data_IF_478977861668
#
_entry.id   IF_478977861668
#
_cell.length_a   1.000
_cell.length_b   1.000
_cell.length_c   1.000
_cell.angle_alpha   90.00
_cell.angle_beta   90.00
_cell.angle_gamma   90.00
#
_symmetry.space_group_name_H-M   'P 1'
#
loop_
_entity.id
_entity.type
_entity.pdbx_description
1 polymer ?
#
# COMPACT_ATOMS: atom_id res chain seq x y z
N UNK A 1 -2.58 -15.13 22.80
CA UNK A 1 -2.73 -15.68 21.40
C UNK A 1 -2.54 -14.02 20.12
N UNK A 2 -1.42 -14.36 19.63
CA UNK A 2 -0.97 -12.79 18.63
C UNK A 2 -1.85 -13.38 17.50
N UNK A 3 -2.70 -12.40 16.59
CA UNK A 3 -3.22 -12.53 15.37
C UNK A 3 -2.96 -11.66 14.58
N UNK A 4 -1.64 -12.03 13.35
CA UNK A 4 -1.63 -11.27 12.04
C UNK A 4 -0.49 -10.01 12.74
N UNK A 5 -0.41 -9.24 13.50
CA UNK A 5 0.19 -8.42 14.34
C UNK A 5 0.96 -8.12 15.95
N UNK A 6 2.20 -8.05 15.59
CA UNK A 6 2.86 -7.77 16.51
C UNK A 6 3.50 -6.91 17.30
N UNK A 7 3.80 -6.19 18.23
CA UNK A 7 4.90 -5.26 18.83
C UNK A 7 6.18 -5.57 19.60
N UNK A 8 6.91 -5.45 19.20
CA UNK A 8 7.99 -5.83 20.22
C UNK A 8 8.82 -4.53 20.93
N UNK A 9 8.87 -4.48 22.00
CA UNK A 9 9.37 -3.41 23.04
C UNK A 9 10.86 -3.38 23.40
N UNK A 10 11.27 -3.79 23.22
CA UNK A 10 12.41 -4.21 23.43
C UNK A 10 13.02 -5.79 24.22
N UNK A 11 12.16 -6.16 25.03
CA UNK A 11 11.84 -7.30 25.76
C UNK A 11 11.17 -8.29 25.79
N UNK A 12 9.74 -8.08 25.53
CA UNK A 12 8.57 -8.94 24.91
C UNK A 12 7.74 -8.46 23.67
N UNK A 13 7.45 -9.36 23.44
CA UNK A 13 6.22 -9.14 22.63
C UNK A 13 4.98 -9.22 22.64
N UNK A 14 4.29 -8.42 22.42
CA UNK A 14 2.55 -7.67 22.74
C UNK A 14 1.68 -7.88 21.38
N UNK A 15 0.45 -8.34 22.00
CA UNK A 15 -0.67 -8.38 21.10
C UNK A 15 -1.03 -6.56 20.94
N UNK A 16 -1.68 -6.33 20.08
CA UNK A 16 -1.99 -5.85 19.52
C UNK A 16 -4.10 -5.99 19.62
N UNK A 17 -4.89 -5.43 20.61
CA UNK A 17 -5.81 -6.42 20.80
C UNK A 17 -6.17 -7.49 20.56
N UNK A 18 -7.20 -7.57 20.31
CA UNK A 18 -7.94 -9.45 19.41
C UNK A 18 -6.96 -9.63 18.57
N UNK A 19 -5.80 -9.08 17.70
CA UNK A 19 -5.10 -9.08 16.57
C UNK A 19 -6.29 -8.62 15.54
N UNK A 20 -5.69 -9.53 14.03
CA UNK A 20 -6.16 -9.49 13.19
C UNK A 20 -7.22 -10.70 12.60
N UNK A 21 -8.47 -10.88 12.17
CA UNK A 21 -8.55 -11.90 11.67
C UNK A 21 -9.42 -11.74 10.15
N UNK A 22 -9.61 -13.40 9.61
CA UNK A 22 -10.33 -13.69 8.60
C UNK A 22 -9.17 -14.83 7.93
N UNK A 23 -10.17 -15.28 6.99
CA UNK A 23 -10.13 -16.87 6.19
C UNK A 23 -10.09 -16.89 4.71
N UNK A 24 -8.76 -16.55 4.33
CA UNK A 24 -7.11 -16.62 5.04
C UNK A 24 -6.59 -15.18 5.37
N UNK A 25 -6.52 -15.38 6.82
CA UNK A 25 -5.48 -13.70 7.08
C UNK A 25 -4.17 -13.95 7.11
N UNK A 26 -3.85 -12.29 5.76
CA UNK A 26 -2.70 -12.03 5.54
C UNK A 26 -2.62 -10.89 6.60
N UNK A 27 -1.54 -10.47 6.54
CA UNK A 27 -0.87 -8.87 6.65
C UNK A 27 0.31 -8.76 5.85
N UNK A 28 0.04 -7.95 5.00
CA UNK A 28 1.70 -8.02 3.92
C UNK A 28 2.43 -6.34 3.80
N UNK A 29 1.94 -5.34 4.59
CA UNK A 29 2.01 -3.71 4.53
C UNK A 29 1.53 -3.72 6.52
N UNK A 30 2.70 -2.74 6.48
CA UNK A 30 2.63 -1.90 7.51
C UNK A 30 3.19 -0.16 7.53
N UNK A 31 2.25 0.21 7.87
CA UNK A 31 2.72 1.71 8.46
C UNK A 31 2.63 2.79 9.47
N UNK A 32 3.25 3.68 10.35
CA UNK A 32 3.27 4.22 10.72
C UNK A 32 2.17 6.08 10.25
N UNK A 33 1.65 6.22 10.77
CA UNK A 33 0.80 7.57 10.23
C UNK A 33 1.77 9.08 11.46
N UNK A 34 1.27 9.99 11.14
CA UNK A 34 2.03 10.97 11.50
C UNK A 34 1.72 11.21 13.60
N UNK A 35 0.26 10.77 13.47
CA UNK A 35 0.17 10.57 14.99
C UNK A 35 0.59 9.23 15.94
N UNK A 36 1.65 8.40 15.33
CA UNK A 36 2.11 7.42 15.80
C UNK A 36 1.02 6.42 15.73
N UNK A 37 -0.19 6.20 14.99
CA UNK A 37 -1.38 5.38 14.64
C UNK A 37 -0.40 4.01 13.76
N UNK A 38 -0.42 3.09 13.66
CA UNK A 38 -0.18 1.83 12.89
C UNK A 38 -1.37 1.81 11.76
N UNK A 39 -0.77 1.31 10.55
CA UNK A 39 -1.70 0.91 9.21
C UNK A 39 -1.62 -0.60 9.23
N UNK A 40 -2.46 -1.56 8.76
CA UNK A 40 -2.03 -2.98 8.52
C UNK A 40 -2.98 -2.95 7.41
N UNK A 41 -2.25 -3.44 6.06
CA UNK A 41 -2.75 -3.61 5.16
C UNK A 41 -2.61 -5.21 4.61
N UNK A 42 -3.38 -6.01 4.08
CA UNK A 42 -3.57 -7.14 3.95
C UNK A 42 -4.78 -7.74 3.11
N UNK A 43 -4.73 -9.31 2.88
CA UNK A 43 -5.96 -10.20 2.89
C UNK A 43 -6.43 -9.94 4.50
N UNK A 44 -7.41 -9.56 4.78
CA UNK A 44 -8.35 -10.29 6.26
C UNK A 44 -9.45 -9.46 6.16
N UNK A 45 -10.66 -9.56 6.93
CA UNK A 45 -11.83 -9.22 7.00
C UNK A 45 -12.71 -8.59 8.43
N UNK A 46 -11.61 -8.86 9.35
CA UNK A 46 -11.81 -8.23 10.45
C UNK A 46 -10.34 -7.63 11.13
N UNK A 47 -10.62 -6.56 11.70
CA UNK A 47 -9.64 -6.26 13.13
C UNK A 47 -10.03 -5.89 14.16
N UNK A 48 -9.13 -6.38 15.30
CA UNK A 48 -9.76 -6.25 17.06
C UNK A 48 -11.44 -6.30 16.78
N UNK A 49 -12.17 -7.52 16.60
CA UNK A 49 -13.53 -7.91 16.09
C UNK A 49 -14.60 -6.83 15.72
N UNK A 50 -13.54 -5.38 15.23
CA UNK A 50 -14.06 -5.17 13.58
C UNK A 50 -14.07 -5.18 12.39
N UNK A 51 -15.40 -5.18 11.88
CA UNK A 51 -15.17 -5.13 10.54
C UNK A 51 -14.50 -4.62 9.52
N UNK A 52 -13.02 -5.12 8.78
CA UNK A 52 -12.24 -4.13 8.39
C UNK A 52 -11.64 -4.90 6.55
N UNK A 53 -11.85 -4.91 5.93
CA UNK A 53 -11.98 -5.09 4.61
C UNK A 53 -10.59 -5.00 4.12
N UNK A 54 -9.16 -5.72 4.17
CA UNK A 54 -7.86 -5.51 4.03
C UNK A 54 -7.25 -4.31 4.61
N UNK A 55 -8.21 -3.20 5.44
CA UNK A 55 -6.73 -2.02 5.60
C UNK A 55 -7.68 -2.04 6.99
N UNK A 56 -6.81 -1.86 7.97
CA UNK A 56 -7.48 -1.02 9.60
C UNK A 56 -6.33 -0.06 9.74
N UNK A 57 -6.55 0.58 10.95
CA UNK A 57 -5.78 1.28 11.68
C UNK A 57 -6.22 1.08 13.04
N UNK A 58 -4.94 0.68 14.37
CA UNK A 58 -4.93 1.39 15.35
C UNK A 58 -4.54 2.53 16.15
N UNK A 59 -4.89 2.95 16.53
CA UNK A 59 -4.69 3.85 17.01
C UNK A 59 -3.70 4.19 18.70
N UNK A 60 -3.88 2.68 19.48
CA UNK A 60 -3.13 2.60 20.22
C UNK A 60 -4.05 1.77 21.59
N UNK A 61 -5.00 2.10 21.02
CA UNK A 61 -6.36 1.13 21.96
C UNK A 61 -6.96 -0.04 21.36
N UNK A 62 -6.99 0.97 20.26
CA UNK A 62 -8.43 -0.20 19.24
C UNK A 62 -8.18 -0.07 17.62
N UNK A 63 -8.60 -1.39 17.31
CA UNK A 63 -8.86 -1.28 15.90
C UNK A 63 -10.02 -0.16 14.96
N UNK A 64 -9.80 0.42 14.30
CA UNK A 64 -10.49 0.92 13.39
C UNK A 64 -10.66 0.90 11.71
N UNK A 65 -11.90 0.79 11.19
CA UNK A 65 -11.83 0.13 9.82
C UNK A 65 -11.81 1.83 9.03
N UNK A 66 -10.87 1.88 7.45
CA UNK A 66 -10.88 2.99 7.32
C UNK A 66 -11.88 3.10 6.05
N UNK A 67 -13.34 3.48 6.11
CA UNK A 67 -14.99 3.90 5.33
C UNK A 67 -14.28 1.88 4.80
N UNK A 68 -15.16 1.66 3.89
CA UNK A 68 -15.89 -0.14 3.59
C UNK A 68 -14.57 -0.82 3.74
N UNK A 69 -12.96 -0.50 3.55
CA UNK A 69 -12.29 -0.74 3.04
C UNK A 69 -11.96 -1.42 1.64
N UNK A 70 -10.65 -2.42 1.13
CA UNK A 70 -11.11 -2.19 -0.22
C UNK A 70 -11.61 -3.51 -0.54
N UNK A 71 -12.29 -3.68 -2.21
CA UNK A 71 -12.92 -5.04 -2.32
C UNK A 71 -12.34 -4.93 -3.94
N UNK A 72 -13.42 -5.92 -4.78
CA UNK A 72 -13.11 -6.19 -6.40
C UNK A 72 -11.78 -6.90 -6.65
N UNK A 73 -11.76 -7.27 -8.20
CA UNK A 73 -10.70 -8.36 -8.20
C UNK A 73 -10.93 -9.73 -8.04
N UNK A 74 -10.36 -10.18 -7.83
CA UNK A 74 -10.62 -12.20 -7.46
C UNK A 74 -10.02 -12.37 -5.95
N UNK A 75 -8.85 -11.41 -5.54
CA UNK A 75 -8.87 -11.49 -4.51
C UNK A 75 -8.24 -10.11 -3.93
N UNK A 76 -9.05 -9.39 -3.23
CA UNK A 76 -8.73 -7.63 -2.90
C UNK A 76 -7.45 -8.15 -1.88
N UNK A 77 -6.43 -7.92 -1.79
CA UNK A 77 -5.69 -7.65 -1.24
C UNK A 77 -4.44 -6.17 -1.49
N UNK A 78 -4.35 -6.09 0.19
CA UNK A 78 -3.12 -5.05 0.34
C UNK A 78 -2.05 -5.23 -0.09
N UNK A 79 -1.00 -5.43 -0.67
CA UNK A 79 0.66 -5.75 -0.75
C UNK A 79 1.33 -4.61 -0.27
N UNK A 80 1.36 -3.03 -0.36
CA UNK A 80 1.99 -1.61 -0.02
C UNK A 80 0.99 -0.97 1.06
N UNK A 81 1.54 -0.19 1.19
CA UNK A 81 1.33 1.10 2.31
C UNK A 81 2.45 1.97 2.35
N UNK A 82 2.25 3.08 2.36
CA UNK A 82 3.06 4.69 2.19
C UNK A 82 2.46 5.88 2.76
N UNK A 83 2.85 6.27 3.56
CA UNK A 83 2.78 7.44 4.02
C UNK A 83 3.09 9.05 3.51
N UNK A 84 2.11 9.91 2.96
CA UNK A 84 2.96 11.05 2.37
C UNK A 84 2.98 11.93 3.74
N UNK A 85 4.13 13.38 2.91
CA UNK A 85 3.67 14.04 4.15
C UNK A 85 3.14 14.65 4.04
N UNK A 86 1.48 14.78 4.01
CA UNK A 86 0.29 15.86 3.90
C UNK A 86 -0.06 14.65 5.33
N UNK A 87 0.03 13.07 5.92
CA UNK A 87 -0.32 11.95 6.60
C UNK A 87 -1.26 11.57 5.52
N UNK A 88 -1.18 11.23 4.60
CA UNK A 88 -2.20 10.57 3.50
C UNK A 88 -1.75 8.98 3.63
N UNK A 89 -2.53 8.05 3.36
CA UNK A 89 -1.81 6.75 3.53
C UNK A 89 -2.25 6.19 1.86
N UNK A 90 -1.25 5.97 0.86
CA UNK A 90 -1.39 4.97 -0.05
C UNK A 90 -1.37 3.57 0.45
N UNK A 91 -2.44 2.76 -0.46
CA UNK A 91 -2.68 1.28 -0.67
C UNK A 91 -2.33 1.17 -2.07
N UNK A 92 -1.51 -0.05 -2.23
CA UNK A 92 -1.29 -0.66 -3.31
C UNK A 92 -1.28 -2.11 -3.53
N UNK A 93 -2.07 -3.00 -4.53
CA UNK A 93 -2.53 -4.35 -4.05
C UNK A 93 -2.91 -4.67 -5.28
N UNK A 94 -4.16 -5.52 -5.22
CA UNK A 94 -4.19 -5.90 -6.45
C UNK A 94 -6.43 -5.95 -6.32
N UNK A 95 -6.73 -4.83 -5.10
CA UNK A 95 -8.14 -4.44 -5.49
C UNK A 95 -8.57 -3.89 -6.57
N UNK A 96 -9.69 -3.87 -6.84
CA UNK A 96 -10.23 -2.26 -7.80
C UNK A 96 -10.94 -1.55 -7.53
N UNK A 97 -11.47 -1.46 -6.18
CA UNK A 97 -12.77 -0.89 -5.61
C UNK A 97 -11.48 -0.68 -3.81
N UNK A 98 -11.58 1.01 -3.48
CA UNK A 98 -11.80 1.27 -2.51
C UNK A 98 -12.75 2.21 -2.03
N UNK A 99 -13.23 1.88 -0.74
CA UNK A 99 -14.45 2.67 -0.03
C UNK A 99 -15.20 3.60 -0.64
N UNK A 100 -15.79 2.32 -1.68
CA UNK A 100 -16.94 2.26 -2.64
C UNK A 100 -16.95 2.77 -3.57
N UNK A 101 -15.33 3.47 -4.23
CA UNK A 101 -14.78 4.60 -5.16
C UNK A 101 -14.22 3.33 -6.67
N UNK A 102 -14.55 2.96 -7.43
CA UNK A 102 -13.32 2.43 -8.40
C UNK A 102 -11.89 3.13 -8.27
N UNK A 103 -10.81 1.82 -7.63
CA UNK A 103 -9.69 2.62 -7.74
C UNK A 103 -8.86 1.55 -7.69
N UNK A 104 -8.15 1.26 -9.17
CA UNK A 104 -7.35 -0.05 -9.89
C UNK A 104 -5.71 -0.08 -9.50
N UNK A 105 -6.16 -0.94 -8.20
CA UNK A 105 -4.49 -0.97 -7.73
C UNK A 105 -4.12 -0.28 -7.01
N UNK A 106 -4.38 0.90 -6.66
CA UNK A 106 -4.13 2.34 -5.94
C UNK A 106 -4.55 3.35 -5.82
N UNK A 107 -5.18 3.58 -4.10
CA UNK A 107 -5.57 4.47 -4.24
C UNK A 107 -5.05 5.19 -2.69
N UNK A 108 -5.46 6.54 -2.57
CA UNK A 108 -5.05 7.36 -1.44
C UNK A 108 -6.25 7.61 -0.62
N UNK A 109 -5.94 7.51 1.02
CA UNK A 109 -6.84 8.19 1.47
C UNK A 109 -6.50 9.28 2.17
N UNK A 110 -7.28 9.84 2.49
CA UNK A 110 -7.12 11.81 2.87
C UNK A 110 -7.23 11.64 4.78
N UNK A 111 -7.84 10.28 5.17
CA UNK A 111 -8.37 10.48 6.59
C UNK A 111 -9.62 10.28 6.80
N UNK A 112 -10.25 10.69 5.81
CA UNK A 112 -12.06 10.41 5.49
C UNK A 112 -12.67 9.39 4.44
N UNK A 113 -12.11 9.38 3.30
CA UNK A 113 -12.37 9.04 2.00
C UNK A 113 -11.26 8.55 1.87
N UNK A 114 -11.13 7.02 0.49
CA UNK A 114 -10.60 6.93 -0.51
C UNK A 114 -10.74 7.43 -1.78
N UNK A 115 -9.89 7.82 -2.45
CA UNK A 115 -9.26 8.47 -4.04
C UNK A 115 -8.66 7.75 -5.06
N UNK A 116 -8.99 7.94 -5.89
CA UNK A 116 -7.77 7.00 -6.78
C UNK A 116 -7.00 7.63 -7.56
N UNK A 117 -5.64 7.08 -7.63
CA UNK A 117 -4.46 7.75 -8.49
C UNK A 117 -5.28 7.56 -10.02
N UNK A 118 -6.01 8.73 -10.64
CA UNK A 118 -5.99 8.55 -12.30
C UNK A 118 -7.09 7.50 -12.05
N UNK A 119 -6.55 6.57 -13.33
CA UNK A 119 -7.01 5.51 -13.46
C UNK A 119 -6.95 4.02 -13.51
N UNK A 120 -5.76 4.06 -12.72
CA UNK A 120 -4.82 3.22 -11.48
C UNK A 120 -4.03 2.59 -12.29
N UNK A 121 -3.79 1.40 -11.97
CA UNK A 121 -2.79 0.26 -12.40
C UNK A 121 -3.39 -0.71 -13.69
N UNK A 122 -3.12 -1.09 -14.29
CA UNK A 122 -3.29 -2.79 -15.26
C UNK A 122 -2.81 -3.91 -14.50
N UNK A 123 -2.45 -3.79 -13.63
CA UNK A 123 -1.91 -5.20 -12.71
C UNK A 123 -1.39 -4.40 -11.12
N UNK A 124 -0.96 -5.78 -10.58
CA UNK A 124 -0.90 -5.66 -9.39
C UNK A 124 0.31 -4.31 -8.74
N UNK A 125 0.12 -3.67 -7.78
CA UNK A 125 1.07 -3.01 -7.18
C UNK A 125 1.44 -3.75 -5.94
N UNK A 126 3.21 -4.05 -5.68
CA UNK A 126 3.67 -4.57 -4.89
C UNK A 126 4.85 -4.04 -4.08
N UNK A 127 5.15 -2.75 -4.68
CA UNK A 127 5.90 -1.80 -3.65
C UNK A 127 5.22 -0.73 -3.85
N UNK A 128 5.38 0.33 -2.83
CA UNK A 128 5.19 1.69 -2.55
C UNK A 128 6.22 2.47 -2.20
N UNK A 129 6.72 3.83 -2.59
CA UNK A 129 7.28 4.55 -1.94
C UNK A 129 7.21 6.08 -1.87
N UNK A 130 8.02 7.25 -0.89
CA UNK A 130 7.45 8.47 -0.97
C UNK A 130 8.84 9.14 -0.79
N UNK A 131 8.88 10.19 -1.96
CA UNK A 131 10.12 10.77 -2.08
C UNK A 131 10.26 11.86 -1.29
N UNK A 132 11.45 12.78 -0.81
CA UNK A 132 11.33 13.68 0.21
C UNK A 132 10.60 15.10 -0.29
N UNK A 133 10.10 14.74 -1.75
CA UNK A 133 9.66 15.71 -2.33
C UNK A 133 8.21 15.70 -2.61
N UNK A 134 7.34 14.39 -2.06
CA UNK A 134 6.04 14.02 -1.90
C UNK A 134 5.88 13.46 -2.74
N UNK A 135 6.72 13.47 -3.69
CA UNK A 135 6.41 12.54 -5.27
C UNK A 135 6.43 10.61 -4.47
N UNK A 136 5.43 10.05 -5.23
CA UNK A 136 5.03 8.86 -4.95
C UNK A 136 5.56 7.67 -6.12
N UNK A 137 6.26 6.77 -5.84
CA UNK A 137 6.69 5.65 -6.35
C UNK A 137 5.89 4.81 -6.25
N UNK A 138 5.86 4.02 -7.39
CA UNK A 138 4.60 2.30 -7.35
C UNK A 138 5.54 1.64 -8.61
N UNK A 139 6.06 0.46 -7.66
CA UNK A 139 6.59 -1.13 -8.14
C UNK A 139 5.44 -1.94 -8.46
N UNK A 140 5.93 -3.02 -9.28
CA UNK A 140 4.98 -3.99 -9.13
C UNK A 140 5.22 -5.08 -10.82
N UNK A 141 3.58 -6.03 -10.81
CA UNK A 141 3.63 -6.62 -12.34
C UNK A 141 2.68 -5.59 -13.35
N UNK A 142 2.72 -4.25 -13.08
CA UNK A 142 1.90 -3.74 -14.20
C UNK A 142 2.71 -3.12 -15.45
N UNK A 143 1.96 -2.39 -16.90
CA UNK A 143 2.44 -2.10 -17.73
C UNK A 143 2.23 -0.86 -18.13
N UNK A 144 1.14 -0.37 -17.75
CA UNK A 144 0.42 0.72 -17.64
C UNK A 144 0.37 1.46 -16.59
N UNK A 145 0.82 2.97 -16.44
CA UNK A 145 0.00 3.57 -14.93
C UNK A 145 -0.49 4.70 -15.65
N UNK A 146 -2.03 4.56 -15.54
CA UNK A 146 -3.07 5.52 -15.90
C UNK A 146 -3.32 5.79 -17.59
N UNK A 147 -3.20 4.00 -17.93
CA UNK A 147 -3.22 4.10 -19.53
C UNK A 147 -1.74 4.34 -20.12
N UNK A 148 -0.99 5.07 -19.34
CA UNK A 148 0.18 5.53 -20.09
C UNK A 148 1.38 4.07 -20.04
N UNK A 149 2.51 3.81 -20.96
CA UNK A 149 3.19 2.87 -20.83
C UNK A 149 4.62 3.00 -20.00
N UNK A 150 4.23 2.14 -18.79
CA UNK A 150 4.95 2.22 -17.54
C UNK A 150 5.49 0.92 -17.04
N UNK A 151 6.68 0.02 -17.25
CA UNK A 151 6.93 -1.10 -17.46
C UNK A 151 7.77 -1.37 -16.02
N UNK A 152 6.79 -1.85 -14.97
CA UNK A 152 6.75 -2.16 -13.61
C UNK A 152 7.33 -1.14 -12.64
N UNK A 153 7.40 0.01 -12.91
CA UNK A 153 7.67 1.13 -12.19
C UNK A 153 6.98 2.32 -12.93
N UNK A 154 6.97 3.48 -11.85
CA UNK A 154 6.08 4.85 -12.03
C UNK A 154 5.91 5.45 -11.11
N UNK A 155 6.29 6.66 -11.16
CA UNK A 155 6.18 8.12 -10.24
C UNK A 155 4.52 9.05 -10.76
N UNK A 156 4.58 9.22 -9.28
CA UNK A 156 3.23 9.79 -9.22
C UNK A 156 3.42 11.75 -8.64
N UNK A 157 3.36 12.51 -9.48
CA UNK A 157 3.63 13.80 -9.22
C UNK A 157 2.56 14.80 -8.29
N UNK A 158 1.18 14.06 -8.22
CA UNK A 158 0.21 14.65 -7.51
C UNK A 158 -1.37 14.93 -8.24
N UNK A 159 -0.48 14.93 -9.58
CA UNK A 159 -1.80 14.65 -11.01
C UNK A 159 -1.88 13.69 -11.78
N UNK A 160 -0.57 13.14 -12.42
CA UNK A 160 -0.32 12.46 -13.52
C UNK A 160 0.51 11.49 -12.83
N UNK A 161 0.75 9.81 -13.43
CA UNK A 161 1.74 8.90 -13.55
C UNK A 161 2.76 9.17 -14.41
N UNK A 162 4.29 9.04 -14.16
CA UNK A 162 5.27 9.31 -15.31
C UNK A 162 5.51 7.87 -15.02
N UNK A 163 6.45 7.64 -16.72
CA UNK A 163 7.24 5.92 -16.12
C UNK A 163 8.93 7.04 -16.27
N UNK A 164 9.65 5.61 -15.31
CA UNK A 164 10.96 5.90 -15.12
C UNK A 164 11.39 5.70 -15.66
N UNK A 165 12.19 6.51 -17.19
CA UNK A 165 13.32 5.50 -18.40
C UNK A 165 12.13 4.77 -19.07
N UNK A 166 12.91 3.52 -19.77
CA UNK A 166 12.34 2.46 -19.86
C UNK A 166 11.52 1.28 -18.94
N UNK A 167 11.62 2.06 -17.60
CA UNK A 167 11.19 0.46 -16.43
C UNK A 167 12.39 -0.04 -16.39
N UNK A 168 12.07 -1.47 -15.92
CA UNK A 168 12.37 -2.72 -15.89
C UNK A 168 11.76 -4.09 -16.57
N UNK A 169 12.79 -4.99 -16.92
CA UNK A 169 12.11 -6.18 -17.40
C UNK A 169 11.32 -6.89 -16.45
N UNK A 170 11.72 -6.74 -15.13
CA UNK A 170 11.17 -7.86 -14.23
C UNK A 170 10.25 -7.42 -13.02
N UNK A 171 9.70 -7.87 -12.58
CA UNK A 171 8.66 -7.26 -11.41
C UNK A 171 9.42 -6.25 -10.44
N UNK A 172 8.86 -5.32 -10.06
CA UNK A 172 9.43 -4.59 -8.80
C UNK A 172 8.54 -4.90 -7.70
N UNK A 173 9.32 -5.97 -6.75
CA UNK A 173 8.74 -6.31 -5.39
C UNK A 173 9.11 -5.45 -4.00
N UNK A 174 10.20 -4.16 -4.09
CA UNK A 174 10.56 -2.91 -3.14
C UNK A 174 11.04 -2.00 -3.33
N UNK A 175 10.64 -1.17 -3.11
CA UNK A 175 11.34 0.03 -3.57
C UNK A 175 11.46 0.76 -1.95
N UNK A 176 12.64 1.74 -1.91
CA UNK A 176 13.00 2.39 -0.98
C UNK A 176 13.64 3.93 -1.67
N UNK A 177 13.31 5.15 -1.04
CA UNK A 177 13.62 6.70 -1.77
C UNK A 177 14.74 6.83 -0.08
N UNK A 178 15.87 6.88 -0.65
CA UNK A 178 16.72 7.61 0.83
C UNK A 178 16.52 9.24 0.99
N UNK A 179 17.32 9.55 2.12
CA UNK A 179 16.85 10.99 2.53
C UNK A 179 17.06 11.74 1.17
N UNK A 180 18.29 11.66 0.50
CA UNK A 180 18.60 12.88 -0.71
C UNK A 180 18.10 12.18 -2.08
N UNK A 181 17.19 11.43 -2.08
CA UNK A 181 16.00 11.56 -3.17
C UNK A 181 16.29 10.25 -4.10
N UNK A 182 17.48 9.55 -3.69
CA UNK A 182 18.08 8.37 -4.59
C UNK A 182 16.70 7.54 -4.41
N UNK A 183 15.66 6.91 -5.54
CA UNK A 183 15.14 5.46 -5.87
C UNK A 183 15.59 4.55 -5.64
N UNK A 184 15.49 3.08 -4.76
CA UNK A 184 16.43 1.85 -4.75
C UNK A 184 14.75 0.65 -5.10
N UNK A 185 15.14 0.04 -6.20
CA UNK A 185 14.25 -1.02 -7.02
C UNK A 185 14.60 -2.00 -6.64
N UNK A 186 14.24 -3.16 -6.02
CA UNK A 186 14.36 -4.22 -5.84
C UNK A 186 13.43 -5.79 -6.55
N UNK A 187 13.87 -6.44 -7.65
CA UNK A 187 12.76 -7.45 -7.97
C UNK A 187 13.84 -8.50 -8.42
N UNK A 188 12.73 -9.26 -9.66
CA UNK A 188 13.52 -10.31 -10.49
C UNK A 188 13.66 -9.77 -11.97
N UNK A 189 14.24 -8.49 -11.80
CA UNK A 189 14.71 -7.48 -13.13
C UNK A 189 15.98 -8.21 -13.18
N UNK A 190 16.46 -7.85 -14.54
CA UNK A 190 18.02 -8.09 -15.19
C UNK A 190 18.58 -6.89 -15.53
N UNK A 191 17.58 -5.97 -16.15
CA UNK A 191 17.77 -4.81 -16.46
C UNK A 191 17.34 -3.60 -16.19
N UNK A 192 17.38 -2.33 -16.19
CA UNK A 192 16.83 -1.43 -15.64
C UNK A 192 16.92 0.22 -16.19
N UNK A 193 16.20 0.99 -16.90
CA UNK A 193 16.78 2.14 -17.33
C UNK A 193 16.82 2.04 -18.96
N UNK A 194 17.10 0.96 -19.31
CA UNK A 194 17.50 1.05 -20.68
C UNK A 194 19.21 0.58 -20.86
#
# INVERSE_FOLDING_TARGET
TVNGVARWNGAQWHALGSGIDGDPTFVFALAIGPDGSLYAGGGFTAAGGVAANGIARWDGAQWHALGSGVSGGYFPRIFALAIGPDGSLYAGGEFTTAGGVTANRIARWDGAAWHPLGSGMDESVDALAIGPDGSLYAGGRFSTASGVAASRIAAWDGGQWRPLGSGTDGTVYALLVAPDGLLYAGGTFTTAGG
#
